data_IF_909096197693
#
_entry.id   IF_909096197693
#
_cell.length_a   1.000
_cell.length_b   1.000
_cell.length_c   1.000
_cell.angle_alpha   90.00
_cell.angle_beta   90.00
_cell.angle_gamma   90.00
#
_symmetry.space_group_name_H-M   'P 1'
#
loop_
_entity.id
_entity.type
_entity.pdbx_description
1 polymer ?
#
# COMPACT_ATOMS: atom_id res chain seq x y z
N UNK A 1 12.76 -5.86 10.21
CA UNK A 1 12.74 -7.87 9.94
C UNK A 1 11.56 -8.09 9.87
N UNK A 2 10.48 -8.95 9.34
CA UNK A 2 9.85 -9.69 9.45
C UNK A 2 9.34 -11.21 9.09
N UNK A 3 8.78 -12.44 10.47
CA UNK A 3 9.04 -13.72 9.86
C UNK A 3 7.57 -14.74 10.11
N UNK A 4 7.44 -14.75 9.18
CA UNK A 4 6.22 -15.54 9.33
C UNK A 4 6.00 -16.63 10.45
N UNK A 5 7.03 -17.19 10.77
CA UNK A 5 7.08 -18.23 12.55
C UNK A 5 5.97 -17.65 13.47
N UNK A 6 6.56 -16.31 13.50
CA UNK A 6 6.12 -15.40 14.31
C UNK A 6 4.73 -14.86 14.18
N UNK A 7 4.64 -14.05 13.20
CA UNK A 7 3.08 -13.40 12.76
C UNK A 7 2.23 -13.68 12.25
N UNK A 8 2.31 -15.43 11.77
CA UNK A 8 0.85 -16.34 11.47
C UNK A 8 0.16 -16.89 13.01
N UNK A 9 1.10 -16.94 13.81
CA UNK A 9 0.83 -17.59 14.65
C UNK A 9 -0.04 -16.71 15.41
N UNK A 10 0.83 -15.24 15.77
CA UNK A 10 -0.02 -14.16 16.47
C UNK A 10 -1.13 -13.59 16.28
N UNK A 11 -1.32 -12.81 14.52
CA UNK A 11 -1.87 -12.33 13.90
C UNK A 11 -3.39 -13.52 14.02
N UNK A 12 -3.22 -14.49 14.01
CA UNK A 12 -4.30 -16.04 14.10
C UNK A 12 -4.88 -16.03 16.07
N UNK A 13 -3.83 -15.48 16.87
CA UNK A 13 -4.33 -15.51 17.85
C UNK A 13 -4.72 -14.36 18.65
N UNK A 14 -4.60 -13.23 17.31
CA UNK A 14 -5.39 -12.00 17.90
C UNK A 14 -4.42 -11.15 18.07
N UNK A 15 -3.07 -11.51 18.40
CA UNK A 15 -2.20 -10.45 18.46
C UNK A 15 -1.31 -9.71 17.27
N UNK A 16 -2.24 -8.30 17.00
CA UNK A 16 -1.80 -7.83 15.85
C UNK A 16 -0.82 -7.09 16.47
N UNK A 17 0.10 -6.44 15.21
CA UNK A 17 0.75 -4.98 15.51
C UNK A 17 0.00 -3.76 15.68
N UNK A 18 0.20 -2.97 16.81
CA UNK A 18 -0.02 -1.78 16.63
C UNK A 18 0.22 -0.93 15.29
N UNK A 19 1.15 -1.11 14.62
CA UNK A 19 1.09 -0.34 13.20
C UNK A 19 1.93 -1.68 12.73
N UNK A 20 1.85 -1.04 10.94
CA UNK A 20 2.46 -1.89 9.55
C UNK A 20 3.27 -1.09 9.40
N UNK A 21 4.64 -1.53 9.26
CA UNK A 21 5.57 -0.54 8.48
C UNK A 21 6.80 -1.68 7.99
N UNK A 22 7.66 -1.11 7.24
CA UNK A 22 8.70 -1.93 5.71
C UNK A 22 10.20 -2.06 6.73
N UNK A 23 10.37 -0.76 7.38
CA UNK A 23 11.99 -1.15 7.43
C UNK A 23 12.74 -1.45 5.79
N UNK A 24 12.40 -0.34 5.30
CA UNK A 24 12.47 -0.27 3.34
C UNK A 24 13.68 -0.12 3.33
N UNK A 25 14.66 -0.49 2.58
CA UNK A 25 16.03 -0.34 2.41
C UNK A 25 16.54 -0.64 0.84
N UNK A 26 17.74 -0.32 0.44
CA UNK A 26 17.84 -0.77 -0.89
C UNK A 26 18.52 -2.50 -0.55
N UNK A 27 18.97 -3.02 0.35
CA UNK A 27 18.86 -4.84 0.54
C UNK A 27 17.67 -5.55 0.60
N UNK A 28 16.17 -4.84 0.61
CA UNK A 28 14.81 -5.60 0.64
C UNK A 28 14.02 -5.33 -0.12
N UNK A 29 14.18 -4.12 -0.92
CA UNK A 29 13.27 -3.13 -2.24
C UNK A 29 13.16 -4.46 -3.10
N UNK A 30 14.15 -5.36 -3.29
CA UNK A 30 13.83 -6.48 -4.20
C UNK A 30 14.12 -7.85 -3.99
N UNK A 31 13.40 -7.88 -2.34
CA UNK A 31 13.39 -9.09 -1.27
C UNK A 31 12.25 -9.23 -0.92
N UNK A 32 12.30 -9.63 0.58
CA UNK A 32 10.73 -9.72 1.02
C UNK A 32 10.00 -8.20 1.32
N UNK A 33 10.74 -7.40 1.21
CA UNK A 33 9.77 -6.32 1.57
C UNK A 33 8.98 -5.43 0.98
N UNK A 34 9.96 -5.39 -0.50
CA UNK A 34 9.18 -4.66 -1.83
C UNK A 34 8.65 -2.98 -1.73
N UNK A 35 8.09 -3.36 -0.73
CA UNK A 35 7.20 -1.77 -0.85
C UNK A 35 5.94 -2.15 0.48
N UNK A 36 5.28 -1.00 0.93
CA UNK A 36 4.27 -0.72 2.00
C UNK A 36 2.95 -1.88 1.29
N UNK A 37 2.86 -1.40 0.40
CA UNK A 37 1.79 -2.35 -0.30
C UNK A 37 1.54 -3.66 -0.11
N UNK A 38 3.22 -4.87 -0.60
CA UNK A 38 3.25 -5.97 -0.37
C UNK A 38 3.16 -6.33 1.36
N UNK A 39 3.66 -6.02 2.27
CA UNK A 39 3.53 -5.68 3.47
C UNK A 39 2.57 -5.76 4.27
N UNK A 40 1.61 -4.65 3.78
CA UNK A 40 0.03 -4.99 3.61
C UNK A 40 -0.55 -6.51 3.93
N UNK A 41 -0.28 -6.40 2.48
CA UNK A 41 -0.76 -7.89 1.67
C UNK A 41 -0.63 -9.21 2.47
N UNK A 42 0.52 -9.44 2.93
CA UNK A 42 0.87 -10.12 4.13
C UNK A 42 0.23 -10.11 5.04
N UNK A 43 -0.02 -9.40 5.65
CA UNK A 43 -0.65 -8.86 7.03
C UNK A 43 -2.22 -9.13 6.66
N UNK A 44 -3.23 -8.90 5.67
CA UNK A 44 -4.16 -9.10 5.12
C UNK A 44 -4.14 -11.04 4.77
N UNK A 45 -3.43 -11.67 3.76
CA UNK A 45 -3.23 -13.00 3.54
C UNK A 45 -3.27 -13.50 5.02
N UNK A 46 -2.80 -13.24 6.20
CA UNK A 46 -2.50 -14.52 7.31
C UNK A 46 -3.79 -14.24 7.53
N UNK A 47 -4.52 -13.24 7.47
CA UNK A 47 -6.39 -13.07 8.20
C UNK A 47 -6.53 -11.43 8.71
N UNK A 48 -5.60 -10.77 8.85
CA UNK A 48 -6.11 -9.35 9.35
C UNK A 48 -6.89 -8.67 8.84
N UNK A 49 -8.28 -8.10 9.47
CA UNK A 49 -9.81 -7.55 8.50
C UNK A 49 -8.80 -6.47 7.64
N UNK A 50 -8.93 -6.15 6.16
CA UNK A 50 -9.14 -5.14 5.64
C UNK A 50 -8.67 -3.97 6.46
N UNK A 51 -9.73 -3.27 6.89
CA UNK A 51 -9.72 -1.79 7.65
C UNK A 51 -9.06 -2.15 8.62
N UNK A 52 -8.29 -2.99 9.31
CA UNK A 52 -7.07 -3.09 10.31
C UNK A 52 -6.09 -2.42 9.34
N UNK A 53 -5.79 -3.61 8.44
CA UNK A 53 -4.72 -3.36 7.32
C UNK A 53 -4.65 -1.91 7.06
N UNK A 54 -6.04 -1.16 6.48
CA UNK A 54 -5.46 0.44 6.15
C UNK A 54 -5.31 0.99 7.89
N UNK A 55 -6.22 0.96 8.86
CA UNK A 55 -6.34 1.72 9.93
C UNK A 55 -4.74 1.66 10.13
N UNK A 56 -4.12 0.32 10.41
CA UNK A 56 -2.55 0.48 11.00
C UNK A 56 -1.53 0.61 10.12
N UNK A 57 -1.94 1.21 8.90
CA UNK A 57 -0.88 1.62 7.63
C UNK A 57 -1.48 3.07 7.57
N UNK A 58 -2.21 3.54 8.46
CA UNK A 58 -2.58 5.36 8.07
C UNK A 58 -2.41 5.75 9.57
N UNK A 59 -4.14 5.66 10.02
CA UNK A 59 -4.38 6.40 11.19
C UNK A 59 -3.54 6.40 12.64
N UNK A 60 -2.96 4.96 12.74
CA UNK A 60 -2.01 4.00 13.74
C UNK A 60 -0.60 5.22 13.82
N UNK A 61 0.31 4.54 12.42
CA UNK A 61 1.40 5.24 13.03
C UNK A 61 1.35 7.11 12.50
N UNK A 62 0.10 7.72 11.68
CA UNK A 62 0.07 9.11 12.27
C UNK A 62 0.02 9.62 13.86
N UNK A 63 -0.59 9.07 14.49
CA UNK A 63 -0.56 9.08 15.86
C UNK A 63 0.69 8.59 16.61
N UNK A 64 0.85 7.85 16.05
CA UNK A 64 2.51 7.14 16.78
C UNK A 64 3.86 8.48 16.69
N UNK A 65 3.65 9.41 15.20
CA UNK A 65 4.35 10.38 15.06
C UNK A 65 3.86 12.00 15.83
N UNK A 66 2.99 12.16 16.11
CA UNK A 66 2.38 12.88 16.70
C UNK A 66 1.80 14.42 15.61
N UNK A 67 1.05 13.55 14.67
CA UNK A 67 0.71 13.59 13.35
C UNK A 67 -0.92 13.53 12.78
N UNK A 68 -1.57 13.72 14.15
CA UNK A 68 -3.08 13.83 13.85
C UNK A 68 -3.61 14.04 13.22
N UNK A 69 -3.18 15.26 12.33
CA UNK A 69 -3.73 16.16 10.97
C UNK A 69 -3.39 14.81 9.85
N UNK A 70 -2.82 13.66 9.69
CA UNK A 70 -2.51 12.72 8.48
C UNK A 70 -3.38 11.66 8.73
N UNK A 71 -3.39 10.64 7.68
CA UNK A 71 -3.78 9.63 7.75
C UNK A 71 -5.57 9.74 7.83
N UNK A 72 -6.22 10.35 7.90
CA UNK A 72 -8.23 10.44 7.74
C UNK A 72 -8.45 11.57 6.12
N UNK A 73 -9.60 10.79 5.76
CA UNK A 73 -10.28 11.51 5.17
C UNK A 73 -11.31 12.24 5.36
N UNK A 74 -11.25 13.98 6.32
CA UNK A 74 -11.77 14.49 6.81
C UNK A 74 -12.10 15.94 5.94
N UNK A 75 -12.73 16.60 6.08
CA UNK A 75 -13.36 17.85 5.60
C UNK A 75 -12.09 18.80 5.97
N UNK A 76 -11.24 19.59 5.71
CA UNK A 76 -9.96 20.29 5.67
C UNK A 76 -8.57 19.96 5.98
N UNK A 77 -8.92 18.44 5.88
CA UNK A 77 -7.31 17.72 5.63
C UNK A 77 -6.57 18.21 4.47
N UNK A 78 -5.18 18.17 4.25
CA UNK A 78 -4.54 17.52 2.97
C UNK A 78 -4.92 16.87 2.47
N UNK A 79 -5.41 16.89 0.68
CA UNK A 79 -5.66 15.68 -0.24
C UNK A 79 -4.76 14.75 -0.37
N UNK A 80 -4.08 13.74 0.58
CA UNK A 80 -3.23 12.99 0.44
C UNK A 80 -3.93 11.42 0.76
N UNK A 81 -3.89 10.88 -0.60
CA UNK A 81 -5.20 9.58 -1.08
C UNK A 81 -3.83 8.64 -2.05
N UNK A 82 -4.23 7.62 -1.02
CA UNK A 82 -3.84 6.27 -2.01
C UNK A 82 -5.23 5.43 -2.29
N UNK A 83 -5.35 5.39 -3.77
CA UNK A 83 -6.32 4.55 -3.88
C UNK A 83 -5.81 2.67 -4.70
N UNK A 84 -6.11 1.99 -3.65
CA UNK A 84 -6.47 0.76 -3.62
C UNK A 84 -7.50 -0.58 -4.30
N UNK A 85 -6.60 -0.84 -5.21
CA UNK A 85 -7.82 -2.31 -5.30
C UNK A 85 -7.12 -3.47 -4.87
N UNK A 86 -7.93 -4.10 -4.56
CA UNK A 86 -8.00 -5.25 -3.90
C UNK A 86 -8.52 -6.39 -4.51
N UNK A 87 -7.64 -7.60 -4.60
CA UNK A 87 -7.29 -7.97 -5.94
C UNK A 87 -7.10 -9.90 -4.90
N UNK A 88 -8.40 -10.54 -5.55
CA UNK A 88 -8.50 -12.04 -4.93
C UNK A 88 -7.50 -12.85 -6.66
N UNK A 89 -7.10 -13.91 -5.87
CA UNK A 89 -5.89 -14.90 -6.63
C UNK A 89 -5.24 -15.50 -5.37
N UNK A 90 -4.16 -16.11 -6.53
CA UNK A 90 -3.17 -16.73 -5.75
C UNK A 90 -1.54 -16.03 -5.26
N UNK A 91 -1.41 -16.08 -4.84
CA UNK A 91 -0.21 -14.73 -4.13
C UNK A 91 1.06 -15.41 -3.58
N UNK A 92 2.26 -15.25 -3.91
CA UNK A 92 3.50 -15.57 -2.97
C UNK A 92 3.82 -14.36 -2.25
N UNK A 93 3.73 -14.64 -1.11
CA UNK A 93 5.31 -13.62 -0.26
C UNK A 93 6.35 -14.06 0.52
N UNK A 94 7.58 -13.73 0.32
CA UNK A 94 8.39 -14.33 1.04
C UNK A 94 8.76 -13.12 2.32
N UNK A 95 9.18 -13.84 3.07
CA UNK A 95 9.95 -13.59 4.68
C UNK A 95 11.36 -13.07 4.63
N UNK A 96 12.03 -12.34 5.66
CA UNK A 96 13.39 -12.30 6.43
C UNK A 96 14.15 -13.93 6.34
N UNK A 97 13.31 -14.97 6.48
CA UNK A 97 13.57 -15.85 6.71
C UNK A 97 14.15 -16.88 5.08
N UNK A 98 14.10 -16.33 4.03
CA UNK A 98 13.56 -17.05 2.70
C UNK A 98 12.51 -17.77 2.78
N UNK A 99 11.84 -18.45 3.68
CA UNK A 99 10.68 -18.71 3.65
C UNK A 99 9.07 -18.32 2.57
N UNK A 100 8.38 -18.66 2.34
CA UNK A 100 7.27 -18.36 1.49
C UNK A 100 6.11 -18.70 1.96
N UNK A 101 4.63 -17.63 2.31
CA UNK A 101 3.65 -17.81 2.30
C UNK A 101 2.50 -17.84 1.23
N UNK A 102 1.46 -18.81 0.88
CA UNK A 102 0.55 -18.33 -0.19
C UNK A 102 -0.61 -17.70 0.02
N UNK A 103 -0.86 -16.49 -0.11
CA UNK A 103 -1.79 -15.82 0.00
C UNK A 103 -2.97 -15.92 -0.72
N UNK A 104 -4.26 -16.03 -0.74
CA UNK A 104 -5.75 -15.85 -1.34
C UNK A 104 -5.77 -14.47 -2.08
N UNK A 105 -5.21 -13.55 -1.73
CA UNK A 105 -5.37 -11.89 -2.06
C UNK A 105 -3.88 -11.18 -1.99
N UNK A 106 -4.44 -10.13 -2.46
CA UNK A 106 -3.03 -8.72 -2.10
C UNK A 106 -3.68 -7.75 -2.49
N UNK A 107 -3.23 -6.46 -1.81
CA UNK A 107 -3.69 -5.08 -2.54
C UNK A 107 -2.54 -4.35 -3.68
N UNK A 108 -3.42 -3.36 -4.15
CA UNK A 108 -2.21 -2.56 -5.52
C UNK A 108 -2.72 -1.43 -5.67
N UNK A 109 -1.14 -0.83 -5.75
CA UNK A 109 -1.78 0.40 -5.99
C UNK A 109 -1.87 1.53 -7.31
N UNK A 110 -3.37 1.92 -7.40
CA UNK A 110 -3.54 1.96 -8.79
C UNK A 110 -3.18 3.42 -9.06
N UNK A 111 -3.52 4.35 -8.00
CA UNK A 111 -3.03 5.94 -7.71
C UNK A 111 -2.54 6.13 -6.17
N UNK A 112 -2.12 7.68 -6.61
CA UNK A 112 -0.74 8.12 -5.56
C UNK A 112 -1.49 9.60 -5.38
N UNK A 113 -1.88 10.47 -4.56
CA UNK A 113 -2.51 11.95 -4.60
C UNK A 113 -1.86 12.51 -3.78
N UNK A 114 -0.96 13.35 -3.73
CA UNK A 114 -0.25 14.33 -2.80
C UNK A 114 -0.63 15.53 -3.20
N UNK A 115 -1.21 16.08 -1.55
CA UNK A 115 -1.42 17.63 -1.69
C UNK A 115 -2.56 18.03 -2.78
N UNK A 116 -3.35 17.02 -3.07
CA UNK A 116 -4.28 17.30 -4.51
C UNK A 116 -3.82 16.75 -5.57
N UNK A 117 -2.21 16.56 -5.90
CA UNK A 117 -2.08 16.20 -7.12
C UNK A 117 -1.70 14.80 -7.17
N UNK A 118 -2.10 14.01 -8.68
CA UNK A 118 -1.72 12.99 -8.73
C UNK A 118 -0.53 13.10 -9.28
N UNK A 119 0.93 11.97 -8.31
CA UNK A 119 1.96 11.91 -8.14
C UNK A 119 2.40 10.67 -8.93
N UNK A 120 1.15 8.99 -8.91
CA UNK A 120 1.51 8.24 -9.45
C UNK A 120 0.13 7.59 -9.92
N UNK A 121 0.17 7.32 -11.62
CA UNK A 121 -0.81 6.40 -11.73
C UNK A 121 -0.55 5.69 -12.90
N UNK A 122 -0.02 4.47 -12.94
CA UNK A 122 0.89 3.55 -13.78
C UNK A 122 -0.34 2.94 -14.76
N UNK A 123 -1.95 2.57 -14.41
CA UNK A 123 -2.55 2.12 -15.51
C UNK A 123 -3.33 3.65 -16.39
N UNK A 124 -2.96 4.85 -15.76
CA UNK A 124 -3.80 5.62 -16.68
C UNK A 124 -5.33 5.88 -16.07
N UNK A 125 -5.62 5.79 -14.95
CA UNK A 125 -6.85 5.70 -14.37
C UNK A 125 -7.32 7.12 -14.64
N UNK A 126 -6.54 8.63 -15.03
CA UNK A 126 -6.83 9.70 -14.58
C UNK A 126 -6.82 10.22 -16.41
N UNK A 127 -6.35 9.53 -17.34
CA UNK A 127 -6.26 9.96 -19.09
C UNK A 127 -7.81 9.44 -19.60
N UNK A 128 -7.76 10.26 -20.32
CA UNK A 128 -8.66 10.01 -21.57
C UNK A 128 -8.32 8.50 -22.37
N UNK A 129 -9.20 7.72 -22.84
CA UNK A 129 -8.80 6.89 -23.89
C UNK A 129 -7.96 7.73 -24.83
N UNK A 130 -7.14 7.10 -25.28
CA UNK A 130 -6.27 7.38 -27.26
C UNK A 130 -7.21 7.89 -27.91
N UNK A 131 -8.30 7.28 -28.24
CA UNK A 131 -9.20 7.80 -29.40
C UNK A 131 -9.95 8.97 -29.23
N UNK A 132 -10.29 9.48 -27.64
CA UNK A 132 -10.63 10.80 -27.31
C UNK A 132 -10.12 11.86 -26.84
N UNK A 133 -8.34 11.62 -27.56
CA UNK A 133 -6.84 12.46 -27.16
C UNK A 133 -7.89 13.66 -27.88
N UNK A 134 -7.06 15.21 -27.35
CA UNK A 134 -7.12 16.00 -28.66
C UNK A 134 -6.37 16.06 -29.78
N UNK A 135 -6.28 16.13 -30.58
CA UNK A 135 -5.70 16.43 -32.19
C UNK A 135 -3.81 16.46 -31.79
N UNK A 136 -3.87 17.52 -30.97
CA UNK A 136 -2.47 17.55 -30.87
C UNK A 136 -1.88 16.97 -29.38
N UNK A 137 -2.37 16.38 -28.85
CA UNK A 137 -1.99 14.99 -27.31
C UNK A 137 0.19 14.85 -27.36
N UNK A 138 0.27 14.94 -28.66
CA UNK A 138 1.95 14.77 -29.06
C UNK A 138 2.50 16.13 -28.53
N UNK A 139 1.91 17.27 -28.11
CA UNK A 139 2.55 18.24 -27.78
C UNK A 139 2.54 18.25 -26.37
N UNK A 140 4.02 17.94 -25.79
CA UNK A 140 3.77 17.55 -24.03
C UNK A 140 4.38 18.71 -24.20
N UNK A 141 3.98 19.68 -23.38
CA UNK A 141 3.77 20.55 -21.85
C UNK A 141 4.75 20.35 -20.20
N UNK A 142 4.64 18.57 -20.11
CA UNK A 142 4.49 18.11 -18.97
C UNK A 142 5.85 18.47 -18.59
N UNK A 143 5.74 19.75 -17.42
CA UNK A 143 7.48 19.89 -16.47
C UNK A 143 6.79 18.48 -15.64
N UNK A 144 7.73 17.78 -15.43
CA UNK A 144 7.73 16.90 -14.21
C UNK A 144 7.82 18.05 -12.46
#
# INVERSE_FOLDING_TARGET
>A
SFWFRNAIPAIKGGFVPDSISTDLHMGNINGPVVNMINVMSKCLSIGMPLYEVIMRSTVTPAKEIDRSDLGTLSVGSEADITVLKHIKGVFGFTDCGGTKMIGDQKLECVMTIRAGNIIYDPTGLSMPEWKDAPPSYWETSYIW
#
